data_IF_011161750831
#
_entry.id   IF_011161750831
#
_cell.length_a   1.000
_cell.length_b   1.000
_cell.length_c   1.000
_cell.angle_alpha   90.00
_cell.angle_beta   90.00
_cell.angle_gamma   90.00
#
_symmetry.space_group_name_H-M   'P 1'
#
loop_
_entity.id
_entity.type
_entity.pdbx_description
1 polymer ?
2 non-polymer ?
3 non-polymer ?
4 non-polymer ?
5 water ?
#
# COMPACT_ATOMS: atom_id res chain seq x y z
N UNK A 39 10.29 11.47 -19.65
CA UNK A 39 9.47 12.73 -19.50
C UNK A 39 8.97 12.83 -18.03
N UNK A 40 7.67 13.06 -17.76
CA UNK A 40 7.07 13.06 -16.39
C UNK A 40 6.54 11.67 -16.02
N UNK A 41 7.01 11.14 -14.88
CA UNK A 41 6.72 9.78 -14.36
C UNK A 41 5.23 9.66 -14.02
N UNK A 42 4.60 8.59 -14.53
CA UNK A 42 3.22 8.20 -14.15
C UNK A 42 3.31 7.45 -12.82
N UNK A 43 2.43 7.78 -11.88
CA UNK A 43 2.43 7.24 -10.50
C UNK A 43 1.14 6.42 -10.30
N UNK A 44 1.33 5.12 -10.05
CA UNK A 44 0.27 4.11 -9.90
C UNK A 44 0.51 3.42 -8.57
N UNK A 45 -0.49 3.46 -7.70
CA UNK A 45 -0.49 2.71 -6.42
C UNK A 45 -1.06 1.33 -6.70
N UNK A 46 -0.44 0.30 -6.15
CA UNK A 46 -0.99 -1.08 -6.02
C UNK A 46 -1.56 -1.24 -4.60
N UNK A 47 -2.86 -1.53 -4.49
CA UNK A 47 -3.60 -1.60 -3.22
C UNK A 47 -4.20 -2.99 -3.08
N UNK A 48 -4.36 -3.46 -1.85
CA UNK A 48 -4.94 -4.78 -1.61
C UNK A 48 -4.71 -5.24 -0.19
N UNK A 49 -5.49 -6.22 0.23
CA UNK A 49 -5.39 -6.82 1.58
C UNK A 49 -4.02 -7.46 1.76
N UNK A 50 -3.69 -7.76 2.99
CA UNK A 50 -2.47 -8.53 3.34
C UNK A 50 -2.47 -9.80 2.50
N UNK A 51 -1.35 -10.11 1.84
CA UNK A 51 -1.07 -11.38 1.13
C UNK A 51 -1.99 -11.53 -0.09
N UNK A 52 -2.54 -10.44 -0.63
CA UNK A 52 -3.36 -10.49 -1.87
C UNK A 52 -2.45 -10.92 -3.04
N UNK A 53 -1.21 -10.43 -3.04
CA UNK A 53 -0.19 -10.77 -4.05
C UNK A 53 0.52 -9.54 -4.59
N UNK A 54 0.49 -8.43 -3.88
CA UNK A 54 1.00 -7.12 -4.39
C UNK A 54 2.50 -7.17 -4.64
N UNK A 55 3.29 -7.75 -3.73
CA UNK A 55 4.76 -7.85 -3.88
C UNK A 55 5.11 -8.77 -5.06
N UNK A 56 4.42 -9.90 -5.18
CA UNK A 56 4.54 -10.83 -6.32
C UNK A 56 4.23 -10.07 -7.61
N UNK A 57 3.14 -9.30 -7.61
CA UNK A 57 2.68 -8.60 -8.83
C UNK A 57 3.71 -7.53 -9.24
N UNK A 58 4.14 -6.66 -8.34
CA UNK A 58 5.07 -5.55 -8.68
C UNK A 58 6.40 -6.10 -9.18
N UNK A 59 6.87 -7.23 -8.62
CA UNK A 59 8.18 -7.86 -8.96
C UNK A 59 8.08 -8.54 -10.33
N UNK A 60 6.86 -8.89 -10.74
CA UNK A 60 6.58 -9.28 -12.15
C UNK A 60 6.67 -8.02 -13.02
N UNK A 61 5.97 -6.96 -12.64
CA UNK A 61 5.87 -5.78 -13.53
C UNK A 61 7.26 -5.20 -13.76
N UNK A 62 8.09 -5.09 -12.72
CA UNK A 62 9.35 -4.32 -12.80
C UNK A 62 10.20 -4.94 -13.93
N UNK A 63 10.06 -6.23 -14.17
CA UNK A 63 10.90 -7.02 -15.11
C UNK A 63 10.47 -6.83 -16.56
N UNK A 64 9.23 -6.41 -16.82
CA UNK A 64 8.64 -6.47 -18.19
C UNK A 64 9.02 -5.25 -19.03
N UNK A 65 9.51 -4.17 -18.41
CA UNK A 65 9.88 -2.91 -19.11
C UNK A 65 10.97 -2.16 -18.32
N UNK A 66 11.91 -1.56 -19.05
CA UNK A 66 12.96 -0.65 -18.51
C UNK A 66 12.32 0.68 -18.11
N UNK A 67 11.09 0.96 -18.55
CA UNK A 67 10.38 2.21 -18.22
C UNK A 67 9.58 2.02 -16.93
N UNK A 68 9.62 0.81 -16.36
CA UNK A 68 8.75 0.42 -15.22
C UNK A 68 9.62 0.22 -13.97
N UNK A 69 9.31 0.95 -12.91
CA UNK A 69 9.99 0.75 -11.60
C UNK A 69 8.95 0.63 -10.48
N UNK A 70 9.42 0.15 -9.34
CA UNK A 70 8.63 -0.29 -8.17
C UNK A 70 9.18 0.38 -6.91
N UNK A 71 8.30 0.87 -6.04
CA UNK A 71 8.65 1.33 -4.66
C UNK A 71 8.02 0.36 -3.66
N UNK A 72 8.84 -0.54 -3.09
CA UNK A 72 8.39 -1.46 -2.07
C UNK A 72 7.95 -0.71 -0.81
N UNK A 73 6.98 -1.29 -0.11
CA UNK A 73 6.39 -0.79 1.15
C UNK A 73 7.50 -0.88 2.21
N UNK A 74 7.91 0.24 2.82
CA UNK A 74 8.91 0.22 3.88
C UNK A 74 8.61 -0.73 5.07
N UNK A 75 7.37 -0.84 5.48
CA UNK A 75 6.92 -1.84 6.51
C UNK A 75 7.32 -3.25 6.07
N UNK A 76 7.19 -3.60 4.79
CA UNK A 76 7.56 -4.93 4.25
C UNK A 76 9.07 -5.14 4.42
N UNK A 77 9.89 -4.13 4.11
CA UNK A 77 11.37 -4.14 4.30
C UNK A 77 11.77 -4.19 5.79
N UNK A 78 10.92 -3.75 6.73
CA UNK A 78 11.27 -3.78 8.18
C UNK A 78 11.19 -5.22 8.69
N UNK A 79 10.24 -6.02 8.17
CA UNK A 79 10.04 -7.47 8.43
C UNK A 79 10.65 -8.30 7.28
N UNK A 80 11.74 -7.79 6.69
CA UNK A 80 12.55 -8.34 5.57
C UNK A 80 12.12 -9.79 5.27
N UNK A 91 22.61 -2.63 7.97
CA UNK A 91 21.27 -2.41 8.58
C UNK A 91 21.03 -0.92 8.79
N UNK A 92 20.04 -0.33 8.11
CA UNK A 92 19.79 1.12 8.17
C UNK A 92 19.15 1.47 9.52
N UNK A 93 19.39 2.69 9.99
CA UNK A 93 18.74 3.28 11.19
C UNK A 93 17.21 3.20 11.04
N UNK A 94 16.67 3.40 9.84
CA UNK A 94 15.21 3.29 9.58
C UNK A 94 14.76 1.84 9.86
N UNK A 95 15.56 0.86 9.43
CA UNK A 95 15.22 -0.57 9.64
C UNK A 95 15.30 -0.96 11.11
N UNK A 96 16.25 -0.45 11.88
CA UNK A 96 16.38 -0.80 13.33
C UNK A 96 15.14 -0.24 14.02
N UNK A 97 14.86 1.04 13.76
CA UNK A 97 13.68 1.77 14.25
C UNK A 97 12.40 0.98 13.93
N UNK A 98 12.14 0.69 12.66
CA UNK A 98 10.92 -0.01 12.21
C UNK A 98 10.85 -1.40 12.84
N UNK A 99 11.95 -2.14 12.81
CA UNK A 99 12.05 -3.45 13.46
C UNK A 99 11.64 -3.33 14.93
N UNK A 100 12.22 -2.38 15.66
CA UNK A 100 11.84 -2.15 17.09
C UNK A 100 10.36 -1.81 17.18
N UNK A 101 9.81 -0.89 16.38
CA UNK A 101 8.38 -0.52 16.62
C UNK A 101 7.45 -1.67 16.20
N UNK A 102 7.75 -2.43 15.13
CA UNK A 102 6.92 -3.60 14.73
C UNK A 102 6.81 -4.56 15.92
N UNK A 103 7.93 -4.89 16.54
CA UNK A 103 7.98 -5.83 17.68
C UNK A 103 7.11 -5.31 18.83
N UNK A 104 7.20 -4.01 19.12
CA UNK A 104 6.52 -3.44 20.30
C UNK A 104 5.02 -3.41 20.05
N UNK A 105 4.64 -3.27 18.78
CA UNK A 105 3.21 -3.32 18.36
C UNK A 105 2.60 -4.67 18.74
N UNK A 106 3.33 -5.79 18.67
CA UNK A 106 2.76 -7.13 19.04
C UNK A 106 2.40 -7.14 20.52
N UNK A 107 3.25 -6.53 21.35
CA UNK A 107 3.06 -6.49 22.83
C UNK A 107 1.91 -5.52 23.16
N UNK A 108 1.96 -4.30 22.62
CA UNK A 108 1.12 -3.18 23.13
C UNK A 108 0.75 -2.25 21.98
N UNK A 109 -0.19 -2.66 21.12
CA UNK A 109 -0.57 -1.82 19.99
C UNK A 109 -1.16 -0.47 20.43
N UNK A 110 -1.81 -0.42 21.61
CA UNK A 110 -2.44 0.82 22.13
C UNK A 110 -1.35 1.79 22.63
N UNK A 111 -0.12 1.32 22.81
CA UNK A 111 1.04 2.19 23.18
C UNK A 111 1.74 2.71 21.92
N UNK A 112 1.82 1.92 20.84
CA UNK A 112 2.78 2.17 19.74
C UNK A 112 2.12 2.51 18.40
N UNK A 113 0.79 2.48 18.29
CA UNK A 113 0.10 2.64 16.99
C UNK A 113 0.42 4.03 16.42
N UNK A 114 0.28 5.09 17.21
CA UNK A 114 0.56 6.47 16.74
C UNK A 114 2.00 6.53 16.20
N UNK A 115 2.97 6.06 16.99
CA UNK A 115 4.40 6.13 16.66
C UNK A 115 4.65 5.35 15.37
N UNK A 116 4.09 4.15 15.31
CA UNK A 116 4.22 3.23 14.15
C UNK A 116 3.69 3.94 12.90
N UNK A 117 2.43 4.34 12.93
CA UNK A 117 1.75 4.86 11.72
C UNK A 117 2.46 6.10 11.20
N UNK A 118 2.89 7.01 12.08
CA UNK A 118 3.55 8.26 11.64
C UNK A 118 4.87 7.86 10.99
N UNK A 119 5.62 6.93 11.59
CA UNK A 119 6.98 6.60 11.07
C UNK A 119 6.84 5.79 9.78
N UNK A 120 5.84 4.92 9.70
CA UNK A 120 5.55 4.10 8.51
C UNK A 120 5.26 5.04 7.35
N UNK A 121 4.42 6.04 7.57
CA UNK A 121 4.01 7.01 6.51
C UNK A 121 5.17 7.95 6.13
N UNK A 122 5.95 8.47 7.10
CA UNK A 122 7.16 9.29 6.78
C UNK A 122 8.07 8.49 5.84
N UNK A 123 8.33 7.26 6.22
CA UNK A 123 9.30 6.36 5.55
C UNK A 123 8.82 6.09 4.12
N UNK A 124 7.51 5.99 3.92
CA UNK A 124 6.95 5.78 2.59
C UNK A 124 7.15 7.06 1.77
N UNK A 125 6.84 8.23 2.34
CA UNK A 125 7.00 9.46 1.53
C UNK A 125 8.48 9.57 1.11
N UNK A 126 9.42 9.38 2.02
CA UNK A 126 10.84 9.63 1.65
C UNK A 126 11.25 8.60 0.59
N UNK A 127 10.83 7.34 0.72
CA UNK A 127 11.15 6.28 -0.26
C UNK A 127 10.46 6.60 -1.61
N UNK A 128 9.23 7.13 -1.60
CA UNK A 128 8.52 7.50 -2.85
C UNK A 128 9.27 8.65 -3.55
N UNK A 129 9.76 9.66 -2.80
CA UNK A 129 10.46 10.83 -3.39
C UNK A 129 11.85 10.43 -3.91
N UNK A 130 12.57 9.51 -3.26
CA UNK A 130 13.90 9.01 -3.71
C UNK A 130 13.76 8.34 -5.08
N UNK A 131 12.77 7.46 -5.27
CA UNK A 131 12.51 6.80 -6.57
C UNK A 131 12.13 7.83 -7.62
N UNK A 132 11.27 8.77 -7.25
CA UNK A 132 10.76 9.83 -8.17
C UNK A 132 11.92 10.73 -8.66
N UNK A 133 13.05 10.83 -7.93
CA UNK A 133 14.14 11.79 -8.21
C UNK A 133 15.42 11.06 -8.65
N UNK A 134 15.44 9.73 -8.69
CA UNK A 134 16.67 8.96 -8.93
C UNK A 134 16.59 7.98 -10.09
N UNK A 135 15.43 7.81 -10.73
CA UNK A 135 15.20 6.72 -11.72
C UNK A 135 14.39 7.22 -12.90
N UNK A 136 14.39 6.47 -14.00
CA UNK A 136 13.56 6.73 -15.21
C UNK A 136 13.84 8.16 -15.71
N UNK A 137 15.10 8.58 -15.66
CA UNK A 137 15.51 9.93 -16.11
C UNK A 137 15.58 9.93 -17.65
N UNK A 138 16.09 8.85 -18.27
CA UNK A 138 16.07 8.68 -19.75
C UNK A 138 15.13 7.52 -20.12
N UNK A 139 13.95 7.50 -19.51
CA UNK A 139 12.82 6.62 -19.86
C UNK A 139 11.85 7.40 -20.75
N UNK A 140 11.26 6.74 -21.75
CA UNK A 140 10.35 7.38 -22.74
C UNK A 140 8.95 7.51 -22.14
N UNK A 141 8.41 6.41 -21.59
CA UNK A 141 7.07 6.35 -20.93
C UNK A 141 7.25 5.77 -19.53
N UNK A 142 7.89 6.54 -18.61
CA UNK A 142 8.20 6.05 -17.28
C UNK A 142 6.94 5.87 -16.42
N UNK A 143 6.86 4.72 -15.74
CA UNK A 143 5.78 4.39 -14.78
C UNK A 143 6.42 3.92 -13.48
N UNK A 144 5.91 4.44 -12.37
CA UNK A 144 6.40 4.12 -11.01
C UNK A 144 5.23 3.48 -10.26
N UNK A 145 5.39 2.20 -9.95
CA UNK A 145 4.39 1.38 -9.20
C UNK A 145 4.74 1.47 -7.72
N UNK A 146 3.94 2.19 -6.94
CA UNK A 146 4.04 2.22 -5.46
C UNK A 146 3.33 1.01 -4.88
N UNK A 147 4.04 0.25 -4.05
CA UNK A 147 3.43 -0.81 -3.22
C UNK A 147 2.66 -0.11 -2.10
N UNK A 148 1.35 0.03 -2.29
CA UNK A 148 0.45 0.79 -1.38
C UNK A 148 0.83 2.26 -1.47
N UNK A 149 0.11 3.10 -0.72
CA UNK A 149 0.22 4.58 -0.78
C UNK A 149 0.06 5.22 0.61
N UNK A 150 0.21 6.56 0.65
CA UNK A 150 -0.07 7.37 1.87
C UNK A 150 -1.55 7.23 2.21
N UNK A 151 -2.40 6.91 1.22
CA UNK A 151 -3.86 6.79 1.43
C UNK A 151 -4.21 5.47 2.12
N UNK A 152 -3.51 4.36 1.81
CA UNK A 152 -3.69 3.06 2.51
C UNK A 152 -3.20 3.19 3.96
N UNK A 153 -2.08 3.86 4.15
CA UNK A 153 -1.53 4.14 5.50
C UNK A 153 -2.64 4.71 6.40
N UNK A 154 -3.44 5.63 5.87
CA UNK A 154 -4.40 6.43 6.67
C UNK A 154 -5.76 5.76 6.69
N UNK A 155 -6.35 5.44 5.54
CA UNK A 155 -7.79 5.07 5.45
C UNK A 155 -7.94 3.57 5.62
N UNK A 156 -6.84 2.82 5.56
CA UNK A 156 -6.86 1.37 5.87
C UNK A 156 -6.26 1.20 7.26
N UNK A 157 -4.97 1.46 7.42
CA UNK A 157 -4.25 0.97 8.63
C UNK A 157 -4.52 1.88 9.84
N UNK A 158 -4.17 3.16 9.74
CA UNK A 158 -4.27 4.07 10.90
C UNK A 158 -5.73 4.11 11.34
N UNK A 159 -6.65 4.24 10.38
CA UNK A 159 -8.11 4.26 10.60
C UNK A 159 -8.53 2.99 11.34
N UNK A 160 -8.05 1.82 10.90
CA UNK A 160 -8.37 0.52 11.52
C UNK A 160 -7.86 0.50 12.96
N UNK A 161 -6.69 1.07 13.19
CA UNK A 161 -6.09 1.05 14.54
C UNK A 161 -6.94 1.92 15.47
N UNK A 162 -7.40 3.07 14.98
CA UNK A 162 -8.28 3.98 15.76
C UNK A 162 -9.57 3.22 16.13
N UNK A 163 -10.15 2.52 15.17
CA UNK A 163 -11.41 1.75 15.35
C UNK A 163 -11.17 0.54 16.26
N UNK A 164 -9.95 0.00 16.33
CA UNK A 164 -9.62 -1.12 17.25
C UNK A 164 -9.20 -0.61 18.65
N UNK A 165 -9.25 0.72 18.84
CA UNK A 165 -8.97 1.48 20.08
C UNK A 165 -7.47 1.40 20.40
N UNK A 166 -6.63 1.35 19.37
CA UNK A 166 -5.15 1.32 19.51
C UNK A 166 -4.60 2.74 19.44
N UNK A 167 -5.44 3.67 19.01
CA UNK A 167 -5.21 5.14 19.06
C UNK A 167 -6.45 5.75 19.71
N UNK A 168 -6.25 6.70 20.61
CA UNK A 168 -7.33 7.50 21.24
C UNK A 168 -7.63 8.68 20.30
N UNK A 169 -8.68 9.45 20.55
CA UNK A 169 -9.09 10.57 19.66
C UNK A 169 -7.91 11.52 19.43
N UNK A 170 -7.15 11.82 20.48
CA UNK A 170 -6.08 12.86 20.34
C UNK A 170 -5.05 12.34 19.33
N UNK A 171 -4.64 11.08 19.47
CA UNK A 171 -3.63 10.45 18.57
C UNK A 171 -4.17 10.41 17.14
N UNK A 172 -5.43 10.02 16.94
CA UNK A 172 -6.04 9.92 15.59
C UNK A 172 -6.12 11.31 14.95
N UNK A 173 -6.51 12.34 15.71
CA UNK A 173 -6.68 13.72 15.18
C UNK A 173 -5.32 14.34 14.91
N UNK A 174 -4.34 14.11 15.78
CA UNK A 174 -2.95 14.56 15.54
C UNK A 174 -2.46 13.91 14.26
N UNK A 175 -2.72 12.61 14.10
CA UNK A 175 -2.25 11.82 12.95
C UNK A 175 -2.83 12.41 11.67
N UNK A 176 -4.15 12.58 11.63
CA UNK A 176 -4.84 13.12 10.43
C UNK A 176 -4.32 14.52 10.07
N UNK A 177 -4.15 15.38 11.05
CA UNK A 177 -3.62 16.76 10.90
C UNK A 177 -2.21 16.71 10.30
N UNK A 178 -1.34 15.93 10.93
CA UNK A 178 0.03 15.64 10.45
C UNK A 178 -0.02 15.16 9.00
N UNK A 179 -0.89 14.20 8.69
CA UNK A 179 -1.02 13.54 7.36
C UNK A 179 -1.46 14.56 6.29
N UNK A 180 -2.58 15.24 6.51
CA UNK A 180 -3.05 16.38 5.67
C UNK A 180 -1.86 17.28 5.34
N UNK A 181 -1.23 17.79 6.37
CA UNK A 181 -0.11 18.76 6.24
C UNK A 181 1.10 18.11 5.58
N UNK A 182 1.60 16.98 6.09
CA UNK A 182 2.83 16.28 5.59
C UNK A 182 2.73 16.09 4.07
N UNK A 183 1.51 15.93 3.53
CA UNK A 183 1.23 15.56 2.12
C UNK A 183 1.15 16.82 1.25
N UNK A 184 0.46 17.85 1.72
CA UNK A 184 0.43 19.18 1.05
C UNK A 184 1.86 19.77 0.98
N UNK A 185 2.54 19.86 2.11
CA UNK A 185 4.00 20.16 2.24
C UNK A 185 4.80 18.84 2.24
N UNK A 188 1.27 18.19 -4.99
CA UNK A 188 0.87 17.54 -6.28
C UNK A 188 1.97 16.56 -6.75
N UNK A 189 2.99 16.30 -5.92
CA UNK A 189 4.28 15.68 -6.31
C UNK A 189 4.12 14.15 -6.39
N UNK A 190 3.57 13.54 -5.34
CA UNK A 190 3.29 12.08 -5.29
C UNK A 190 1.81 11.81 -5.60
N UNK A 191 1.05 12.82 -6.01
CA UNK A 191 -0.36 12.62 -6.42
C UNK A 191 -0.36 11.51 -7.48
N UNK A 192 -1.33 10.59 -7.38
CA UNK A 192 -1.46 9.35 -8.19
C UNK A 192 -2.17 9.67 -9.51
N UNK A 193 -1.71 9.04 -10.59
CA UNK A 193 -2.37 9.01 -11.92
C UNK A 193 -3.44 7.91 -11.93
N UNK A 194 -3.27 6.85 -11.14
CA UNK A 194 -4.23 5.75 -11.09
C UNK A 194 -3.96 4.77 -9.97
N UNK A 195 -4.95 3.93 -9.67
CA UNK A 195 -4.83 2.88 -8.63
C UNK A 195 -5.18 1.55 -9.27
N UNK A 196 -4.40 0.52 -8.93
CA UNK A 196 -4.66 -0.90 -9.28
C UNK A 196 -4.99 -1.62 -7.98
N UNK A 197 -6.24 -2.07 -7.88
CA UNK A 197 -6.77 -2.82 -6.73
C UNK A 197 -6.63 -4.32 -7.01
N UNK A 198 -5.69 -4.99 -6.37
CA UNK A 198 -5.64 -6.47 -6.40
C UNK A 198 -6.64 -6.97 -5.35
N UNK A 199 -7.81 -7.37 -5.85
CA UNK A 199 -8.97 -7.76 -5.04
C UNK A 199 -8.90 -9.27 -4.84
N UNK A 200 -8.90 -9.69 -3.58
CA UNK A 200 -8.91 -11.11 -3.16
C UNK A 200 -9.80 -11.25 -1.93
N UNK A 201 -10.46 -12.40 -1.81
CA UNK A 201 -11.30 -12.77 -0.64
C UNK A 201 -10.38 -12.88 0.57
N UNK A 202 -10.88 -12.61 1.79
CA UNK A 202 -10.12 -12.84 3.01
C UNK A 202 -9.54 -14.26 3.13
N UNK A 203 -10.31 -15.25 2.65
CA UNK A 203 -9.97 -16.70 2.65
C UNK A 203 -8.73 -16.94 1.78
N UNK A 204 -8.70 -16.40 0.56
CA UNK A 204 -7.49 -16.46 -0.29
C UNK A 204 -6.32 -15.83 0.46
N UNK A 205 -6.50 -14.65 1.05
CA UNK A 205 -5.40 -13.94 1.77
C UNK A 205 -4.95 -14.77 2.97
N UNK A 206 -5.87 -15.43 3.66
CA UNK A 206 -5.52 -16.30 4.82
C UNK A 206 -4.70 -17.48 4.30
N UNK A 207 -5.13 -18.12 3.21
CA UNK A 207 -4.34 -19.23 2.60
C UNK A 207 -2.96 -18.66 2.25
N UNK A 208 -2.87 -17.45 1.69
CA UNK A 208 -1.57 -16.92 1.19
C UNK A 208 -0.65 -16.50 2.36
N UNK A 209 -1.20 -16.09 3.52
CA UNK A 209 -0.34 -15.83 4.71
C UNK A 209 0.31 -17.16 5.12
N UNK A 210 -0.48 -18.22 5.18
CA UNK A 210 0.00 -19.62 5.41
C UNK A 210 1.15 -19.87 4.42
N UNK A 211 0.91 -19.80 3.10
CA UNK A 211 1.95 -19.96 2.05
C UNK A 211 3.20 -19.11 2.36
N UNK A 212 3.04 -17.84 2.76
CA UNK A 212 4.22 -16.94 2.85
C UNK A 212 5.10 -17.40 4.01
N UNK A 213 4.48 -17.90 5.08
CA UNK A 213 5.14 -18.66 6.17
C UNK A 213 5.96 -17.77 7.09
N UNK A 214 5.60 -16.49 7.21
CA UNK A 214 6.20 -15.60 8.22
C UNK A 214 5.57 -15.99 9.57
N UNK A 215 6.43 -16.36 10.53
CA UNK A 215 6.03 -16.88 11.86
C UNK A 215 5.09 -15.87 12.52
N UNK A 216 5.52 -14.60 12.49
CA UNK A 216 4.86 -13.42 13.11
C UNK A 216 3.40 -13.26 12.63
N UNK A 217 3.02 -13.85 11.50
CA UNK A 217 1.78 -13.53 10.75
C UNK A 217 0.75 -14.67 10.86
N UNK A 218 1.17 -15.81 11.40
CA UNK A 218 0.38 -17.07 11.34
C UNK A 218 -0.82 -16.98 12.30
N UNK A 219 -0.86 -16.00 13.20
CA UNK A 219 -1.96 -15.77 14.17
C UNK A 219 -3.02 -14.78 13.68
N UNK A 220 -2.80 -14.13 12.53
CA UNK A 220 -3.78 -13.16 11.93
C UNK A 220 -5.10 -13.90 11.72
N UNK A 221 -6.23 -13.47 12.33
CA UNK A 221 -7.50 -14.18 12.14
C UNK A 221 -8.27 -13.67 10.92
N UNK A 222 -9.10 -14.54 10.35
CA UNK A 222 -9.98 -14.23 9.20
C UNK A 222 -10.71 -12.89 9.43
N UNK A 223 -11.18 -12.65 10.66
CA UNK A 223 -12.02 -11.49 11.04
C UNK A 223 -11.28 -10.19 10.75
N UNK A 224 -9.98 -10.14 11.08
CA UNK A 224 -9.10 -8.96 10.85
C UNK A 224 -9.03 -8.64 9.34
N UNK A 225 -8.82 -9.69 8.52
CA UNK A 225 -8.72 -9.60 7.04
C UNK A 225 -10.09 -9.21 6.48
N UNK A 226 -11.17 -9.76 7.05
CA UNK A 226 -12.55 -9.38 6.63
C UNK A 226 -12.73 -7.88 6.81
N UNK A 227 -12.26 -7.31 7.94
CA UNK A 227 -12.30 -5.85 8.23
C UNK A 227 -11.46 -5.07 7.22
N UNK A 228 -10.21 -5.48 6.96
CA UNK A 228 -9.35 -4.77 5.97
C UNK A 228 -10.01 -4.87 4.59
N UNK A 229 -10.51 -6.06 4.25
CA UNK A 229 -11.20 -6.30 2.95
C UNK A 229 -12.33 -5.27 2.79
N UNK A 230 -13.14 -5.09 3.83
CA UNK A 230 -14.32 -4.21 3.84
C UNK A 230 -13.90 -2.77 3.52
N UNK A 231 -12.82 -2.30 4.15
CA UNK A 231 -12.31 -0.92 3.89
C UNK A 231 -11.82 -0.77 2.45
N UNK A 232 -11.23 -1.82 1.89
CA UNK A 232 -10.70 -1.75 0.50
C UNK A 232 -11.89 -1.64 -0.45
N UNK A 233 -12.95 -2.43 -0.20
CA UNK A 233 -14.17 -2.48 -1.04
C UNK A 233 -14.82 -1.08 -1.05
N UNK A 234 -14.96 -0.47 0.14
CA UNK A 234 -15.65 0.84 0.34
C UNK A 234 -14.84 1.95 -0.33
N UNK A 235 -13.52 1.87 -0.22
CA UNK A 235 -12.62 2.92 -0.78
C UNK A 235 -12.55 2.78 -2.30
N UNK A 236 -12.27 1.58 -2.81
CA UNK A 236 -11.79 1.41 -4.21
C UNK A 236 -12.89 0.86 -5.16
N UNK A 237 -13.91 0.17 -4.65
CA UNK A 237 -14.95 -0.49 -5.50
C UNK A 237 -16.27 0.29 -5.44
N UNK A 238 -16.95 0.29 -4.29
CA UNK A 238 -18.22 1.04 -4.05
C UNK A 238 -17.95 2.55 -4.06
N UNK A 239 -16.71 2.96 -3.75
CA UNK A 239 -16.23 4.37 -3.66
C UNK A 239 -17.07 5.17 -2.66
N UNK A 240 -17.49 4.54 -1.55
CA UNK A 240 -18.34 5.14 -0.49
C UNK A 240 -17.50 5.92 0.54
N UNK A 241 -16.17 5.92 0.45
CA UNK A 241 -15.34 6.48 1.55
C UNK A 241 -15.06 7.96 1.28
N UNK A 242 -15.48 8.86 2.17
CA UNK A 242 -15.03 10.28 2.14
C UNK A 242 -13.55 10.26 2.53
N UNK A 243 -12.69 10.89 1.75
CA UNK A 243 -11.30 11.23 2.16
C UNK A 243 -11.15 12.74 2.04
N UNK A 244 -10.05 13.25 2.56
CA UNK A 244 -9.77 14.69 2.61
C UNK A 244 -8.88 15.07 1.43
N UNK A 245 -8.91 14.31 0.33
CA UNK A 245 -8.07 14.60 -0.86
C UNK A 245 -8.95 14.63 -2.12
N UNK A 246 -9.35 15.83 -2.54
CA UNK A 246 -10.42 16.06 -3.55
C UNK A 246 -10.18 15.16 -4.78
N UNK A 247 -8.97 15.18 -5.36
CA UNK A 247 -8.66 14.55 -6.67
C UNK A 247 -8.93 13.03 -6.63
N UNK A 248 -8.78 12.35 -5.49
CA UNK A 248 -8.90 10.87 -5.39
C UNK A 248 -10.23 10.37 -6.00
N UNK A 249 -11.30 11.18 -5.98
CA UNK A 249 -12.66 10.77 -6.44
C UNK A 249 -12.67 10.61 -7.96
N UNK A 250 -11.84 11.37 -8.67
CA UNK A 250 -11.68 11.29 -10.14
C UNK A 250 -10.78 10.10 -10.49
N UNK A 251 -9.63 10.01 -9.81
CA UNK A 251 -8.49 9.06 -10.06
C UNK A 251 -9.00 7.71 -10.55
N UNK A 252 -8.55 7.27 -11.74
CA UNK A 252 -8.98 6.00 -12.29
C UNK A 252 -8.53 4.78 -11.47
N UNK A 253 -9.40 3.77 -11.36
CA UNK A 253 -9.13 2.52 -10.60
C UNK A 253 -9.32 1.33 -11.54
N UNK A 254 -8.25 0.56 -11.71
CA UNK A 254 -8.29 -0.79 -12.28
C UNK A 254 -8.43 -1.80 -11.14
N UNK A 255 -9.49 -2.60 -11.15
CA UNK A 255 -9.70 -3.71 -10.19
C UNK A 255 -9.38 -5.05 -10.87
N UNK A 256 -8.48 -5.82 -10.27
CA UNK A 256 -8.07 -7.14 -10.78
C UNK A 256 -8.43 -8.20 -9.73
N UNK A 257 -9.24 -9.18 -10.12
CA UNK A 257 -9.55 -10.37 -9.29
C UNK A 257 -8.30 -11.24 -9.33
N UNK A 258 -7.63 -11.43 -8.19
CA UNK A 258 -6.37 -12.24 -8.11
C UNK A 258 -6.59 -13.47 -7.23
N UNK A 259 -7.83 -13.94 -7.07
CA UNK A 259 -8.11 -15.17 -6.28
C UNK A 259 -7.38 -16.36 -6.89
N UNK A 260 -7.34 -16.47 -8.22
CA UNK A 260 -6.62 -17.57 -8.91
C UNK A 260 -5.12 -17.23 -8.90
N UNK A 261 -4.27 -18.20 -8.55
CA UNK A 261 -2.78 -18.15 -8.64
C UNK A 261 -2.39 -17.53 -10.00
N UNK A 262 -1.37 -16.67 -10.02
CA UNK A 262 -0.98 -15.92 -11.23
C UNK A 262 0.55 -15.93 -11.39
N UNK A 263 1.27 -16.59 -10.48
CA UNK A 263 2.75 -16.59 -10.48
C UNK A 263 3.24 -17.03 -11.86
N UNK A 264 2.56 -17.99 -12.47
CA UNK A 264 2.96 -18.63 -13.74
C UNK A 264 1.94 -18.32 -14.83
N UNK A 265 1.03 -17.38 -14.59
CA UNK A 265 -0.11 -17.18 -15.52
C UNK A 265 -0.65 -15.77 -15.31
N UNK A 266 0.12 -14.75 -15.70
CA UNK A 266 -0.20 -13.34 -15.36
C UNK A 266 -0.36 -12.46 -16.59
N UNK A 267 -0.35 -13.05 -17.81
CA UNK A 267 -0.35 -12.24 -19.05
C UNK A 267 -1.64 -11.44 -19.11
N UNK A 268 -2.76 -12.06 -18.74
CA UNK A 268 -4.09 -11.40 -18.78
C UNK A 268 -4.11 -10.17 -17.87
N UNK A 269 -3.52 -10.26 -16.68
CA UNK A 269 -3.46 -9.14 -15.69
C UNK A 269 -2.59 -8.03 -16.32
N UNK A 270 -1.47 -8.42 -16.93
CA UNK A 270 -0.53 -7.44 -17.53
C UNK A 270 -1.20 -6.75 -18.72
N UNK A 271 -1.97 -7.48 -19.52
CA UNK A 271 -2.75 -6.89 -20.64
C UNK A 271 -3.67 -5.80 -20.12
N UNK A 272 -4.36 -6.07 -19.01
CA UNK A 272 -5.29 -5.09 -18.41
C UNK A 272 -4.49 -3.92 -17.85
N UNK A 273 -3.33 -4.17 -17.23
CA UNK A 273 -2.46 -3.05 -16.78
C UNK A 273 -2.05 -2.19 -17.99
N UNK A 274 -1.56 -2.78 -19.08
CA UNK A 274 -1.08 -1.94 -20.24
C UNK A 274 -2.26 -1.15 -20.83
N UNK A 275 -3.44 -1.75 -20.92
CA UNK A 275 -4.62 -1.02 -21.46
C UNK A 275 -4.97 0.12 -20.47
N UNK A 276 -4.87 -0.15 -19.17
CA UNK A 276 -5.13 0.88 -18.15
C UNK A 276 -4.15 2.04 -18.35
N UNK A 277 -2.85 1.76 -18.33
CA UNK A 277 -1.78 2.79 -18.54
C UNK A 277 -2.03 3.64 -19.80
N UNK A 278 -2.51 3.05 -20.89
CA UNK A 278 -2.74 3.73 -22.20
C UNK A 278 -3.78 4.85 -22.08
N UNK A 279 -4.79 4.70 -21.20
CA UNK A 279 -5.90 5.67 -20.97
C UNK A 279 -5.48 6.85 -20.07
N UNK A 280 -4.32 6.81 -19.42
CA UNK A 280 -3.90 7.83 -18.42
C UNK A 280 -3.12 8.95 -19.11
X LIG B 1 1.22 -16.10 -3.97
X LIG B 1 0.87 -17.23 -4.75
X LIG B 1 0.18 -17.08 -5.88
X LIG B 1 -0.18 -15.88 -6.29
X LIG B 1 0.12 -14.75 -5.55
X LIG B 1 0.83 -14.87 -4.37
X LIG B 1 1.20 -18.38 -4.40
X LIG B 1 -0.83 -15.79 -7.35
X LIG B 1 1.95 -16.25 -2.74
X LIG B 1 3.27 -15.52 -2.67
X LIG B 1 4.35 -16.24 -3.25
X LIG B 1 3.39 -15.30 -1.15
X LIG B 1 1.93 -15.11 -0.71
X LIG B 1 1.11 -15.66 -1.75
X LIG B 1 3.98 -16.42 -0.45
X LIG B 1 1.53 -13.65 -0.49
X LIG B 1 1.71 -12.82 -1.62
X LIG B 1 2.58 -11.46 -1.53
X LIG B 1 3.72 -11.62 -0.60
X LIG B 1 2.90 -10.99 -2.90
X LIG B 1 1.41 -10.53 -0.86
X LIG B 1 1.39 -8.97 -0.47
X LIG B 1 2.62 -8.35 -1.02
X LIG B 1 1.37 -8.80 1.02
X LIG B 1 0.08 -8.54 -1.10
X LIG C 1 0.98 -2.05 7.81
X LIG C 1 1.93 -2.24 5.77
X LIG C 1 0.73 0.66 7.59
X LIG C 1 0.01 -2.00 9.97
X LIG C 1 0.15 -3.66 11.44
X LIG C 1 -0.99 -1.64 10.81
X LIG C 1 0.48 -5.17 13.37
X LIG C 1 -0.76 -5.47 15.41
X LIG C 1 1.64 -5.63 13.99
X LIG C 1 -3.15 -5.02 15.92
X LIG C 1 -4.06 -6.33 17.86
X LIG C 1 -6.06 -4.45 18.25
X LIG C 1 -5.14 -4.27 17.24
X LIG C 1 -7.00 -5.75 20.20
X LIG C 1 -6.09 -2.71 22.25
X LIG C 1 -7.84 -4.93 22.32
X LIG C 1 0.44 -1.29 8.78
X LIG C 1 1.40 -1.45 6.70
X LIG C 1 1.31 -0.05 6.53
X LIG C 1 0.30 0.04 8.70
X LIG C 1 0.59 1.98 7.54
X LIG C 1 0.64 -3.19 10.33
X LIG C 1 -1.10 -2.72 12.15
X LIG C 1 0.57 -4.81 12.02
X LIG C 1 -0.72 -5.06 14.08
X LIG C 1 0.38 -5.93 16.03
X LIG C 1 1.56 -6.02 15.33
X LIG C 1 2.93 -5.76 13.24
X LIG C 1 -1.90 -5.39 16.23
X LIG C 1 -4.14 -5.21 17.03
X LIG C 1 -3.49 -4.60 14.82
X LIG C 1 -5.00 -6.50 18.87
X LIG C 1 -6.00 -5.57 19.09
X LIG C 1 -7.15 -4.58 21.09
X LIG C 1 -5.87 -3.95 21.42
X LIG C 1 -6.78 -3.05 23.49
X LIG C 1 -8.05 -3.70 23.18
X LIG C 1 -6.98 -1.85 24.32
X LIG D 1 11.92 -2.34 -14.72
#
# INVERSE_FOLDING_TARGET
MGSSHHHHHHSSGLVPRGSHMATPPKRSSPSFSASSEGTRIKKISIEGNIAAGKSTFVNILKQLSEDWEVVPEPVARWSNVQSTQDEFEELTMEQKNGGNVLQMMYEKPERWSFTFQTYACLSRIRAQLASLNGKLKDAEKPVLFFERSVYSDRYIFASNLYESESMNETEWTIYQDWHDWMNNQFGQSLELDGIIYLQATPETCLHRIYLRGRNEEQGIPLEYLEKLHYKHESWLLHRTLKTNFDYLQEVPILTLDVNEDFKDKYESLVEKVKEFLSTL
UDP N1 C2 N3 C4 C5 C6 O2 O4 C1' C2' O2' C3' C4' O4' O3' C5' O5' PA O1A O2A O3A PB O1B O2B O3B
J7W N1 N3 C4 C5 C6 C7 C8 C10 C13 C15 C17 C20 C21 C22 C24 C26 C1 C2 C3 N2 N4 N5 S1 N6 C9 C11 C12 C14 N7 C16 O1 C18 C19 N8 C23 N9 C25 C27
NA NA
#
